data_IF_893052648901
#
_entry.id   IF_893052648901
#
_cell.length_a   1.000
_cell.length_b   1.000
_cell.length_c   1.000
_cell.angle_alpha   90.00
_cell.angle_beta   90.00
_cell.angle_gamma   90.00
#
_symmetry.space_group_name_H-M   'P 1'
#
loop_
_entity.id
_entity.type
_entity.pdbx_description
1 polymer ?
#
# COMPACT_ATOMS: atom_id res chain seq x y z
N UNK A 1 9.62 -36.52 -49.97
CA UNK A 1 8.71 -36.88 -49.51
C UNK A 1 8.11 -35.82 -48.58
N UNK A 2 6.90 -34.89 -48.76
CA UNK A 2 6.07 -34.07 -48.04
C UNK A 2 5.98 -32.33 -48.77
N UNK A 3 5.28 -31.90 -49.80
CA UNK A 3 3.83 -31.97 -49.45
C UNK A 3 3.65 -30.70 -48.86
N UNK A 4 3.29 -29.35 -49.74
CA UNK A 4 2.34 -27.92 -49.43
C UNK A 4 1.02 -28.40 -48.52
N UNK A 5 0.90 -27.32 -47.41
CA UNK A 5 -0.61 -27.30 -47.35
C UNK A 5 -0.70 -25.34 -46.67
N UNK A 6 -1.58 -24.59 -47.07
CA UNK A 6 -2.15 -23.49 -47.21
C UNK A 6 -2.85 -23.71 -45.80
N UNK A 7 -3.10 -23.08 -44.62
CA UNK A 7 -4.63 -23.32 -43.52
C UNK A 7 -4.69 -22.14 -43.02
N UNK A 8 -6.44 -21.41 -43.74
CA UNK A 8 -7.09 -20.68 -43.36
C UNK A 8 -8.09 -21.19 -42.30
N UNK A 9 -7.93 -20.96 -40.83
CA UNK A 9 -9.31 -21.24 -40.10
C UNK A 9 -9.44 -19.84 -39.34
N UNK A 10 -10.77 -19.50 -39.45
CA UNK A 10 -11.71 -19.41 -39.00
C UNK A 10 -12.27 -19.24 -37.68
N UNK A 11 -12.79 -18.47 -37.15
CA UNK A 11 -13.25 -18.17 -35.93
C UNK A 11 -13.67 -19.09 -35.15
N UNK A 12 -13.40 -19.02 -33.61
CA UNK A 12 -14.32 -19.86 -32.70
C UNK A 12 -14.74 -19.14 -31.38
N UNK A 13 -15.16 -18.37 -30.95
CA UNK A 13 -16.21 -17.73 -30.16
C UNK A 13 -16.74 -19.24 -29.04
N UNK A 14 -15.29 -19.64 -27.92
CA UNK A 14 -16.05 -20.50 -27.17
C UNK A 14 -15.98 -20.60 -25.95
N UNK A 15 -17.91 -20.30 -25.52
CA UNK A 15 -17.97 -20.19 -24.40
C UNK A 15 -17.41 -21.66 -23.40
N UNK A 16 -16.64 -21.23 -22.30
CA UNK A 16 -16.87 -22.02 -21.17
C UNK A 16 -17.40 -21.80 -19.86
N UNK A 17 -18.76 -22.37 -19.54
CA UNK A 17 -19.36 -22.41 -18.45
C UNK A 17 -18.74 -23.81 -17.64
N UNK A 18 -18.99 -23.87 -16.26
CA UNK A 18 -19.03 -24.98 -15.58
C UNK A 18 -17.48 -24.93 -14.35
N UNK A 19 -17.36 -24.79 -13.25
CA UNK A 19 -18.14 -24.80 -11.57
C UNK A 19 -17.10 -25.51 -11.07
N UNK A 20 -18.09 -25.23 -9.74
CA UNK A 20 -17.88 -25.79 -8.22
C UNK A 20 -16.18 -25.32 -7.50
N UNK A 21 -17.09 -24.36 -6.55
CA UNK A 21 -16.40 -24.66 -5.26
C UNK A 21 -16.21 -24.23 -4.32
N UNK A 22 -17.16 -23.85 -3.28
CA UNK A 22 -17.55 -22.61 -2.27
C UNK A 22 -15.88 -22.45 -1.15
N UNK A 23 -15.41 -21.29 -1.08
CA UNK A 23 -14.84 -20.86 -0.06
C UNK A 23 -15.14 -19.29 0.39
N UNK A 24 -16.66 -18.88 1.46
CA UNK A 24 -16.69 -18.27 2.23
C UNK A 24 -15.67 -17.21 3.09
N UNK A 25 -14.39 -17.02 2.48
CA UNK A 25 -13.86 -16.28 3.40
C UNK A 25 -14.53 -14.80 3.21
N UNK A 26 -15.28 -14.11 4.26
CA UNK A 26 -15.57 -13.28 4.42
C UNK A 26 -14.28 -11.80 4.98
N UNK A 27 -14.20 -11.77 3.81
CA UNK A 27 -13.53 -10.13 4.10
C UNK A 27 -14.13 -9.46 4.32
N UNK A 28 -15.09 -9.31 5.74
CA UNK A 28 -15.35 -8.90 6.41
C UNK A 28 -14.19 -7.45 5.94
N UNK A 29 -14.83 -6.32 4.97
CA UNK A 29 -14.95 -5.41 5.43
C UNK A 29 -14.56 -4.47 6.19
N UNK A 30 -14.17 -5.21 7.30
CA UNK A 30 -13.73 -4.25 8.56
C UNK A 30 -13.50 -2.88 8.29
N UNK A 31 -13.97 -2.14 8.55
CA UNK A 31 -14.00 -0.75 8.51
C UNK A 31 -12.19 -0.12 7.81
N UNK A 32 -12.29 0.15 6.15
CA UNK A 32 -11.27 0.88 6.21
C UNK A 32 -11.52 2.52 7.17
N UNK A 33 -11.82 2.59 8.47
CA UNK A 33 -11.57 3.49 9.06
C UNK A 33 -10.16 4.59 8.43
N UNK A 34 -10.50 5.33 7.34
CA UNK A 34 -9.84 6.18 6.63
C UNK A 34 -8.64 6.49 7.48
N UNK A 35 -7.19 5.43 7.62
CA UNK A 35 -5.98 6.03 7.70
C UNK A 35 -5.69 7.16 7.96
N UNK A 36 -5.54 7.94 9.03
CA UNK A 36 -5.16 9.06 9.16
C UNK A 36 -4.29 9.25 7.46
N UNK A 37 -4.52 10.47 6.72
CA UNK A 37 -3.96 10.68 5.76
C UNK A 37 -2.66 10.74 5.66
N UNK A 38 -1.96 11.05 6.57
CA UNK A 38 -0.28 11.05 6.46
C UNK A 38 0.14 9.57 7.12
N UNK A 39 -0.32 8.64 7.73
CA UNK A 39 -0.27 7.51 8.08
C UNK A 39 0.25 6.64 6.46
N UNK A 40 -1.34 7.18 5.79
CA UNK A 40 -1.30 6.20 3.77
C UNK A 40 0.51 7.03 3.57
N UNK A 41 0.46 8.20 3.44
CA UNK A 41 1.43 8.96 2.72
C UNK A 41 3.27 8.47 3.69
N UNK A 42 2.96 7.79 4.48
CA UNK A 42 3.97 6.85 5.23
C UNK A 42 4.41 5.62 4.25
N UNK A 43 3.23 4.98 4.45
CA UNK A 43 3.42 3.72 3.20
C UNK A 43 3.72 4.23 1.90
N UNK A 44 3.32 5.54 1.51
CA UNK A 44 3.43 5.49 -0.03
C UNK A 44 4.92 5.68 -0.18
N UNK A 45 5.46 6.55 0.65
CA UNK A 45 7.02 6.95 0.16
C UNK A 45 7.79 5.58 0.88
N UNK A 46 7.00 4.75 1.72
CA UNK A 46 8.06 4.01 1.76
C UNK A 46 7.93 2.31 0.86
N UNK A 47 7.34 2.36 0.17
CA UNK A 47 6.86 1.58 -1.21
C UNK A 47 7.97 2.60 -2.07
N UNK A 48 7.63 3.38 -2.44
CA UNK A 48 8.51 4.56 -3.67
C UNK A 48 9.91 3.81 -3.22
N UNK A 49 10.33 3.85 -1.80
CA UNK A 49 11.68 3.53 -1.78
C UNK A 49 12.01 1.85 -1.87
N UNK A 50 10.62 1.40 -2.35
CA UNK A 50 11.38 -0.18 -2.59
C UNK A 50 10.95 -0.87 -1.46
N UNK A 51 10.14 -0.47 -0.22
CA UNK A 51 9.94 -1.11 0.84
C UNK A 51 8.33 -1.74 0.76
N UNK A 52 8.49 -3.34 0.88
CA UNK A 52 6.83 -3.92 0.80
C UNK A 52 5.96 -3.28 1.98
N UNK A 53 4.79 -2.93 1.65
CA UNK A 53 4.11 -3.01 3.23
C UNK A 53 3.73 -4.37 3.87
N UNK A 54 4.12 -4.41 4.83
CA UNK A 54 4.08 -5.11 5.80
C UNK A 54 3.11 -4.79 7.17
N UNK A 55 2.88 -5.89 8.13
CA UNK A 55 2.06 -5.31 9.04
C UNK A 55 2.64 -4.80 10.16
N UNK A 56 4.15 -4.52 10.25
CA UNK A 56 4.95 -3.66 10.96
C UNK A 56 5.11 -2.52 10.57
N UNK A 57 5.05 -2.57 8.90
CA UNK A 57 5.45 -0.98 9.05
C UNK A 57 4.01 -0.37 8.89
N UNK A 58 2.77 -1.01 8.61
CA UNK A 58 1.46 -0.29 8.59
C UNK A 58 1.40 -0.09 10.25
N UNK A 59 1.48 -0.57 11.17
CA UNK A 59 1.41 -0.52 12.75
C UNK A 59 2.61 1.25 12.63
N UNK A 60 3.87 0.64 12.56
CA UNK A 60 4.72 2.15 12.70
C UNK A 60 3.70 3.14 11.75
N UNK A 61 3.64 3.25 11.00
CA UNK A 61 2.90 4.33 9.94
C UNK A 61 1.70 4.97 11.28
N UNK A 62 1.15 3.99 11.46
CA UNK A 62 0.03 3.86 12.56
C UNK A 62 0.04 4.46 13.67
N UNK A 63 1.62 4.74 14.61
CA UNK A 63 1.72 5.22 15.60
C UNK A 63 1.87 6.81 15.75
N UNK A 64 1.29 6.56 17.24
CA UNK A 64 0.87 8.54 17.65
C UNK A 64 2.42 8.33 18.39
N UNK A 65 3.04 8.18 18.55
CA UNK A 65 5.07 8.17 19.00
C UNK A 65 5.83 8.42 18.01
N UNK A 66 6.33 8.77 17.63
CA UNK A 66 7.63 9.32 16.80
C UNK A 66 8.39 8.21 16.58
N UNK A 67 9.25 8.60 18.08
CA UNK A 67 10.16 7.18 18.04
C UNK A 67 10.12 6.11 18.13
N UNK A 68 8.35 5.48 18.51
CA UNK A 68 8.28 3.72 18.04
C UNK A 68 7.62 4.19 16.83
N UNK A 69 7.60 4.79 16.19
CA UNK A 69 7.51 4.47 14.53
C UNK A 69 8.90 4.34 13.97
N UNK A 70 9.92 5.16 14.40
CA UNK A 70 11.45 4.64 13.79
C UNK A 70 12.14 3.88 14.16
N UNK A 71 11.60 3.16 15.47
CA UNK A 71 12.34 1.62 16.05
C UNK A 71 11.40 0.60 15.52
N UNK A 72 10.45 0.77 15.12
CA UNK A 72 9.65 -0.13 14.20
C UNK A 72 10.36 -0.25 12.86
N UNK A 73 10.25 0.45 12.38
CA UNK A 73 10.76 0.68 10.54
C UNK A 73 12.35 0.17 10.76
N UNK A 74 13.34 0.66 11.55
CA UNK A 74 14.22 0.02 11.66
C UNK A 74 14.24 -1.68 11.94
N UNK A 75 13.85 -2.19 13.18
CA UNK A 75 13.48 -3.48 12.97
C UNK A 75 13.50 -4.10 12.07
N UNK A 76 12.25 -3.75 11.12
CA UNK A 76 11.63 -3.93 10.10
C UNK A 76 12.59 -3.99 8.64
N UNK A 77 14.01 -3.48 9.21
CA UNK A 77 15.14 -3.70 8.19
C UNK A 77 14.56 -2.60 6.98
N UNK A 78 14.38 -1.28 7.32
CA UNK A 78 14.05 0.04 6.96
C UNK A 78 15.60 0.92 7.02
N UNK A 79 15.88 1.48 6.43
CA UNK A 79 17.38 2.09 6.28
C UNK A 79 16.34 3.09 7.81
N UNK A 80 17.40 3.66 8.48
CA UNK A 80 17.16 4.91 9.35
C UNK A 80 16.88 6.33 8.95
N UNK A 81 17.66 6.19 7.62
CA UNK A 81 17.32 7.93 6.99
C UNK A 81 15.20 7.58 6.27
N UNK A 82 15.38 6.55 5.74
CA UNK A 82 13.64 6.15 5.14
C UNK A 82 12.95 6.37 6.67
N UNK A 83 13.00 5.43 7.19
CA UNK A 83 12.40 5.46 8.59
C UNK A 83 12.22 6.97 8.99
N UNK A 84 12.82 7.73 9.38
CA UNK A 84 12.95 9.26 9.65
C UNK A 84 11.68 9.91 8.87
N UNK A 85 12.34 9.77 7.82
CA UNK A 85 11.24 10.90 6.98
C UNK A 85 9.87 10.17 6.87
N UNK A 86 9.83 8.96 6.99
CA UNK A 86 8.23 7.95 6.73
C UNK A 86 7.34 8.51 7.71
N UNK A 87 8.23 8.66 9.06
CA UNK A 87 7.71 8.90 10.30
C UNK A 87 7.16 10.29 10.31
N UNK A 88 8.01 11.30 9.83
CA UNK A 88 7.84 12.81 9.88
C UNK A 88 6.14 13.10 8.59
N UNK A 89 5.98 12.06 7.79
CA UNK A 89 5.21 12.41 6.58
C UNK A 89 3.70 11.68 7.49
N UNK A 90 4.18 10.54 8.00
CA UNK A 90 2.85 10.05 9.37
C UNK A 90 2.59 11.19 10.54
N UNK A 91 3.59 12.17 10.90
CA UNK A 91 2.83 12.75 11.74
C UNK A 91 2.03 14.29 11.03
N UNK A 92 1.70 13.82 9.78
CA UNK A 92 1.64 14.78 9.16
C UNK A 92 1.78 16.27 8.86
N UNK A 93 2.02 16.79 7.74
CA UNK A 93 2.30 18.02 7.76
C UNK A 93 1.85 19.32 8.35
N UNK A 94 0.91 18.96 9.00
CA UNK A 94 -0.20 19.57 9.93
C UNK A 94 0.75 20.97 10.55
N UNK A 95 1.85 20.63 11.10
CA UNK A 95 2.56 21.49 11.66
C UNK A 95 2.96 22.85 11.13
N UNK A 96 3.05 22.15 9.35
CA UNK A 96 3.21 23.79 8.43
C UNK A 96 2.16 24.30 8.23
N UNK A 97 0.95 23.21 7.75
CA UNK A 97 -0.10 23.85 7.07
C UNK A 97 -0.60 24.76 8.84
N UNK A 98 -0.80 24.40 10.16
CA UNK A 98 -1.46 25.15 11.00
C UNK A 98 -0.74 26.36 11.30
N UNK A 99 0.60 26.19 11.34
CA UNK A 99 1.23 27.78 11.10
C UNK A 99 0.85 28.78 10.49
N UNK A 100 0.68 28.59 8.93
CA UNK A 100 0.35 29.42 8.18
C UNK A 100 -1.05 30.21 8.60
N UNK A 101 -1.71 29.72 9.68
CA UNK A 101 -3.44 30.39 9.55
C UNK A 101 -3.57 30.51 11.05
N UNK A 102 -2.54 31.52 11.72
CA UNK A 102 -2.49 32.48 12.69
C UNK A 102 -3.10 33.47 11.97
N UNK A 103 -3.63 34.77 11.60
CA UNK A 103 -3.49 35.72 11.62
C UNK A 103 -2.95 36.67 13.14
N UNK A 104 -2.18 37.33 13.11
CA UNK A 104 -1.77 37.97 14.04
C UNK A 104 -3.08 39.25 14.39
N UNK A 105 -3.89 39.16 15.42
CA UNK A 105 -4.68 39.92 15.94
C UNK A 105 -4.78 40.09 17.43
#
# INVERSE_FOLDING_TARGET
>A
MSVLKTIAVAGSLAVLTLGMSALPAAATAEAVGSAPQSAQECLAYLNSQGYATTPARTDACNSLVHAFCIEILEDSQVASAHAAIACDLARGRDSLANRSRTPAS
#
